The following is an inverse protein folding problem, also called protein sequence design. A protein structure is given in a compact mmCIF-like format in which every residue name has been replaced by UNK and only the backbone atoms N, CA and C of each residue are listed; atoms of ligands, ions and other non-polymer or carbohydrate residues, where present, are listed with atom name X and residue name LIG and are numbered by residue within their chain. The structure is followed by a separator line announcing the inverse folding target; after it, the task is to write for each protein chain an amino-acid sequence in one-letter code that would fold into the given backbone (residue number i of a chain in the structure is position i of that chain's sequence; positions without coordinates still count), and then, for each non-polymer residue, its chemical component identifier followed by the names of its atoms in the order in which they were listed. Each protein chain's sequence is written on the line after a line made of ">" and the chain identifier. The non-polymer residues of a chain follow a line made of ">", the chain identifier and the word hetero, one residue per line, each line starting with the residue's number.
data_IF_848162849399
#
_entry.id   IF_848162849399
#
_cell.length_a   1.000
_cell.length_b   1.000
_cell.length_c   1.000
_cell.angle_alpha   90.00
_cell.angle_beta   90.00
_cell.angle_gamma   90.00
#
_symmetry.space_group_name_H-M   'P 1'
#
loop_
_entity.id
_entity.type
_entity.pdbx_description
1 polymer ?
#
# COMPACT_ATOMS: atom_id res chain seq x y z
N UNK A 1 1.38 -1.44 -3.81
CA UNK A 1 0.45 -1.49 -3.89
C UNK A 1 -0.91 -1.33 -3.18
N UNK A 2 -0.48 -1.09 -1.68
CA UNK A 2 -1.62 0.15 -0.87
C UNK A 2 -1.65 1.72 -1.68
N UNK A 3 -0.56 1.97 -2.11
CA UNK A 3 -1.04 3.41 -3.04
C UNK A 3 -2.52 2.74 -4.44
N UNK A 4 -1.58 2.13 -5.00
CA UNK A 4 -2.02 1.27 -5.76
C UNK A 4 -3.93 0.75 -5.97
N UNK A 5 -3.62 0.49 -4.06
CA UNK A 5 -5.11 -0.15 -4.31
C UNK A 5 -6.02 1.09 -3.30
N UNK A 6 -5.40 2.04 -3.30
CA UNK A 6 -6.39 3.34 -3.39
C UNK A 6 -6.39 4.70 -4.90
N UNK A 7 -5.87 4.11 -5.79
CA UNK A 7 -6.09 5.09 -6.52
C UNK A 7 -7.11 4.95 -7.60
N UNK A 8 -7.79 3.48 -7.70
CA UNK A 8 -8.81 3.31 -8.70
C UNK A 8 -9.92 3.80 -8.26
N UNK A 9 -10.38 5.03 -9.10
CA UNK A 9 -11.49 5.19 -9.53
C UNK A 9 -11.66 5.43 -11.24
N UNK A 10 -11.87 4.15 -11.48
CA UNK A 10 -12.50 4.02 -12.77
C UNK A 10 -14.21 4.45 -12.84
N UNK A 11 -14.45 6.36 -13.00
CA UNK A 11 -14.99 6.57 -13.55
C UNK A 11 -15.03 7.39 -14.91
N UNK A 12 -15.08 6.69 -15.99
CA UNK A 12 -14.90 6.73 -17.16
C UNK A 12 -16.39 8.18 -17.33
N UNK A 13 -16.01 9.43 -17.27
CA UNK A 13 -16.90 10.23 -17.69
C UNK A 13 -16.44 11.10 -18.84
N UNK A 14 -16.32 10.65 -20.08
CA UNK A 14 -16.04 11.59 -20.98
C UNK A 14 -16.07 13.56 -21.24
N UNK A 15 -14.90 13.91 -20.85
CA UNK A 15 -14.69 14.97 -21.85
C UNK A 15 -13.13 15.36 -22.48
N UNK A 16 -13.33 15.47 -23.50
CA UNK A 16 -11.71 16.12 -24.14
C UNK A 16 -11.75 17.26 -24.11
N UNK A 17 -10.31 17.93 -24.09
CA UNK A 17 -10.08 19.07 -24.45
C UNK A 17 -8.27 19.53 -24.10
N UNK A 18 -7.92 19.71 -25.23
CA UNK A 18 -6.27 19.67 -25.83
C UNK A 18 -5.60 20.77 -24.84
N UNK A 19 -4.25 20.50 -24.18
CA UNK A 19 -3.62 21.22 -23.76
C UNK A 19 -1.97 20.33 -23.77
N UNK A 20 -1.44 20.75 -24.75
CA UNK A 20 0.21 20.80 -24.79
C UNK A 20 1.26 20.16 -24.50
N UNK A 21 1.85 19.64 -25.27
CA UNK A 21 3.36 18.83 -25.05
C UNK A 21 4.34 20.01 -24.05
N UNK A 22 5.18 18.82 -23.64
CA UNK A 22 5.89 19.17 -22.62
C UNK A 22 6.09 20.05 -21.11
N UNK A 23 5.34 18.31 -20.55
CA UNK A 23 6.27 17.66 -19.39
C UNK A 23 5.61 16.29 -19.46
N UNK A 24 6.05 15.01 -19.94
CA UNK A 24 5.87 13.88 -19.71
C UNK A 24 5.95 13.35 -17.89
N UNK A 25 5.58 14.02 -17.18
CA UNK A 25 5.52 13.87 -16.04
C UNK A 25 3.76 13.04 -16.78
N UNK A 26 3.83 11.49 -15.90
CA UNK A 26 2.46 10.59 -16.68
C UNK A 26 1.45 10.78 -15.55
N UNK A 27 0.44 11.60 -16.07
CA UNK A 27 -1.03 12.21 -15.92
C UNK A 27 -1.18 11.76 -14.34
N UNK A 28 -1.39 12.59 -13.15
CA UNK A 28 -2.23 12.86 -12.22
C UNK A 28 -1.47 11.57 -11.02
N UNK A 29 -0.38 10.95 -11.20
CA UNK A 29 0.19 10.04 -10.11
C UNK A 29 1.82 10.56 -9.67
N UNK A 30 1.59 10.89 -8.41
CA UNK A 30 3.31 10.83 -8.16
C UNK A 30 4.10 9.58 -7.71
N UNK A 31 3.94 8.74 -9.08
CA UNK A 31 4.60 7.92 -9.08
C UNK A 31 6.18 7.32 -8.58
N UNK A 32 6.58 6.95 -7.13
CA UNK A 32 7.91 7.47 -6.83
C UNK A 32 8.28 6.06 -6.79
N UNK A 33 9.82 6.45 -6.64
CA UNK A 33 10.61 4.63 -6.68
C UNK A 33 10.34 3.91 -5.09
N UNK A 34 10.07 4.75 -4.28
CA UNK A 34 9.31 4.01 -2.66
C UNK A 34 8.31 3.10 -3.32
N UNK A 35 7.22 3.55 -4.28
CA UNK A 35 6.32 2.07 -4.70
C UNK A 35 6.96 1.02 -5.12
N UNK A 36 7.91 1.30 -5.66
CA UNK A 36 8.73 -0.17 -6.03
C UNK A 36 9.21 -1.29 -4.76
N UNK A 37 9.81 -0.19 -3.96
CA UNK A 37 10.46 -0.39 -2.92
C UNK A 37 9.23 -1.23 -1.60
N UNK A 38 8.15 -1.11 -1.99
CA UNK A 38 6.98 -1.31 -1.05
C UNK A 38 6.24 -2.62 -1.84
N UNK A 39 6.66 -3.02 -3.23
CA UNK A 39 6.50 -4.26 -3.83
C UNK A 39 7.59 -5.24 -3.68
N UNK A 40 8.74 -4.57 -3.79
CA UNK A 40 10.23 -5.60 -3.13
C UNK A 40 9.53 -6.02 -1.68
N UNK A 41 8.99 -5.19 -0.66
CA UNK A 41 9.01 -5.68 0.61
C UNK A 41 7.81 -6.62 0.64
N UNK A 42 6.78 -6.71 -0.32
CA UNK A 42 5.87 -7.80 -0.19
C UNK A 42 6.40 -8.84 -0.69
N UNK A 43 7.47 -8.83 -1.74
CA UNK A 43 8.14 -10.20 -2.46
C UNK A 43 9.10 -10.81 -1.15
N UNK A 44 9.87 -9.73 -0.54
CA UNK A 44 11.00 -9.97 0.48
C UNK A 44 10.24 -11.26 1.38
N UNK A 45 9.00 -10.68 2.11
CA UNK A 45 8.13 -10.79 2.59
C UNK A 45 7.65 -12.31 2.48
N UNK A 46 7.27 -12.31 1.22
CA UNK A 46 6.90 -14.20 0.45
C UNK A 46 8.05 -14.75 0.52
N UNK A 47 9.51 -14.61 0.27
CA UNK A 47 10.59 -15.47 -0.23
C UNK A 47 10.91 -15.95 1.92
N UNK A 48 10.80 -15.17 2.11
CA UNK A 48 10.72 -15.65 4.06
C UNK A 48 10.06 -16.22 4.45
N UNK A 49 8.46 -16.86 4.09
CA UNK A 49 7.61 -17.64 4.66
C UNK A 49 6.89 -18.66 3.41
N UNK A 50 7.64 -18.36 2.30
CA UNK A 50 7.53 -19.13 1.10
C UNK A 50 5.69 -19.30 0.29
N UNK A 51 4.85 -17.95 1.41
CA UNK A 51 3.62 -17.78 0.96
C UNK A 51 3.69 -16.35 0.46
N UNK A 52 2.56 -16.29 -0.07
CA UNK A 52 1.75 -14.64 -0.12
C UNK A 52 1.87 -13.97 0.83
N UNK A 53 2.38 -12.90 1.07
CA UNK A 53 1.96 -11.77 2.44
C UNK A 53 0.80 -11.47 2.53
N UNK A 54 0.44 -10.73 1.19
CA UNK A 54 -0.96 -10.86 1.33
C UNK A 54 -2.09 -11.06 0.21
N UNK A 55 -2.80 -12.68 0.30
CA UNK A 55 -3.15 -13.31 -0.14
C UNK A 55 -4.93 -12.99 -0.60
N UNK A 56 -4.90 -12.13 -1.19
CA UNK A 56 -5.88 -11.12 -0.78
C UNK A 56 -7.31 -11.50 -1.99
N UNK A 57 -8.39 -11.94 -2.02
CA UNK A 57 -9.31 -13.20 -2.93
C UNK A 57 -10.13 -11.90 -3.62
N UNK A 58 -10.25 -10.62 -3.23
CA UNK A 58 -10.91 -9.25 -3.90
C UNK A 58 -10.49 -8.00 -2.88
N UNK A 59 -10.64 -6.89 -3.53
CA UNK A 59 -9.85 -5.32 -3.18
C UNK A 59 -10.36 -5.80 -1.33
N UNK A 60 -11.66 -5.92 -0.97
CA UNK A 60 -12.08 -5.54 0.23
C UNK A 60 -10.95 -6.84 1.45
N UNK A 61 -10.60 -7.78 0.86
CA UNK A 61 -10.02 -8.72 1.88
C UNK A 61 -8.33 -8.64 1.58
N UNK A 62 -7.73 -8.00 0.13
CA UNK A 62 -6.76 -7.02 0.20
C UNK A 62 -6.81 -5.91 1.55
N UNK A 63 -8.03 -5.22 1.48
CA UNK A 63 -7.33 -4.00 2.42
C UNK A 63 -7.34 -4.36 3.84
N UNK A 64 -8.03 -5.63 4.49
CA UNK A 64 -7.99 -6.12 5.55
C UNK A 64 -7.39 -6.68 5.56
N UNK A 65 -6.05 -7.44 4.95
CA UNK A 65 -5.02 -7.99 4.95
C UNK A 65 -3.89 -7.10 5.39
N UNK A 66 -3.43 -5.79 4.71
CA UNK A 66 -2.90 -4.69 4.58
C UNK A 66 -2.90 -4.27 6.11
N UNK A 67 -4.34 -4.21 6.41
CA UNK A 67 -4.93 -3.18 7.78
C UNK A 67 -4.61 -4.03 9.05
N UNK A 68 -4.80 -5.29 9.00
CA UNK A 68 -4.05 -6.16 9.82
C UNK A 68 -2.53 -6.35 10.06
N UNK A 69 -2.17 -6.60 8.90
CA UNK A 69 -0.42 -5.89 9.01
C UNK A 69 0.45 -5.01 9.73
N UNK A 70 -0.22 -3.67 9.15
CA UNK A 70 -0.10 -2.32 9.15
C UNK A 70 -0.86 -1.45 9.90
N UNK A 71 -1.73 -2.01 10.77
CA UNK A 71 -3.09 -1.36 11.25
C UNK A 71 -4.02 -0.45 10.28
N UNK A 72 -4.56 -0.12 11.03
CA UNK A 72 -6.02 1.16 10.20
C UNK A 72 -5.30 2.27 10.49
N UNK A 73 -5.04 2.87 8.83
CA UNK A 73 -4.64 4.32 8.66
C UNK A 73 -5.42 5.41 9.47
N UNK A 74 -5.16 6.47 10.00
CA UNK A 74 -5.37 7.71 10.11
C UNK A 74 -6.70 8.34 9.45
N UNK A 75 -7.79 8.96 10.11
CA UNK A 75 -9.16 9.27 9.32
C UNK A 75 -8.56 10.57 8.60
N UNK A 76 -7.31 11.29 8.44
CA UNK A 76 -6.82 12.13 7.51
C UNK A 76 -6.30 10.98 6.53
N UNK A 77 -5.74 10.05 6.48
CA UNK A 77 -5.01 9.49 5.42
C UNK A 77 -6.44 8.59 4.79
N UNK A 78 -6.84 8.61 5.35
CA UNK A 78 -8.22 7.65 4.56
C UNK A 78 -9.23 8.58 3.86
N UNK A 79 -9.44 10.30 4.40
CA UNK A 79 -10.13 11.15 3.51
C UNK A 79 -9.31 11.18 2.16
N UNK A 80 -8.31 10.88 2.10
CA UNK A 80 -7.56 11.74 0.96
C UNK A 80 -7.29 10.18 -0.32
N UNK A 81 -7.97 9.43 0.48
CA UNK A 81 -7.93 7.69 -0.38
C UNK A 81 -9.05 8.58 -1.67
N UNK A 82 -8.94 8.06 -2.77
CA UNK A 82 -10.05 8.55 -3.96
C UNK A 82 -11.08 7.72 -4.39
N UNK A 83 -10.48 6.20 -4.15
CA UNK A 83 -11.55 5.42 -4.11
C UNK A 83 -12.93 4.84 -3.10
N UNK A 84 -13.89 5.49 -3.55
CA UNK A 84 -15.31 5.46 -2.61
C UNK A 84 -15.12 4.30 -1.64
N UNK A 85 -15.18 3.16 -2.33
CA UNK A 85 -15.08 1.44 -1.94
C UNK A 85 -14.90 1.68 -0.49
N UNK A 86 -13.15 1.46 -0.86
CA UNK A 86 -11.96 1.14 -0.06
C UNK A 86 -12.17 2.47 1.01
N UNK A 87 -12.54 3.52 0.63
CA UNK A 87 -12.60 4.97 1.33
C UNK A 87 -13.96 4.37 3.01
N UNK A 88 -14.83 3.73 2.02
CA UNK A 88 -16.24 3.63 3.21
C UNK A 88 -15.69 2.53 3.59
N UNK A 89 -15.21 1.51 3.43
CA UNK A 89 -14.91 0.35 3.95
C UNK A 89 -14.02 0.47 5.31
N UNK A 90 -12.40 1.65 5.13
CA UNK A 90 -11.37 1.82 5.98
C UNK A 90 -12.46 2.92 6.84
N UNK A 91 -13.11 3.32 6.47
CA UNK A 91 -13.96 4.31 7.57
C UNK A 91 -15.11 3.77 8.67
N UNK A 92 -15.30 3.17 8.07
CA UNK A 92 -16.53 1.44 8.62
C UNK A 92 -15.82 0.39 9.21
N UNK A 93 -14.55 -0.02 9.61
CA UNK A 93 -13.92 -0.62 10.06
C UNK A 93 -13.07 -0.33 11.55
N UNK A 94 -13.12 -1.77 12.03
CA UNK A 94 -12.57 -1.77 13.51
C UNK A 94 -11.32 -1.16 13.30
N UNK A 95 -10.99 -0.44 13.97
CA UNK A 95 -9.54 0.13 14.48
C UNK A 95 -8.59 -1.22 14.91
N UNK A 96 -7.77 -1.57 14.23
CA UNK A 96 -6.47 -2.45 14.31
C UNK A 96 -5.45 -1.93 14.76
N UNK A 97 -4.53 -2.36 15.28
CA UNK A 97 -3.29 -1.53 16.07
C UNK A 97 -1.81 -2.61 15.33
N UNK A 98 -1.06 -1.67 14.39
CA UNK A 98 -0.20 -2.12 14.21
C UNK A 98 1.02 -3.47 14.57
N UNK A 99 0.45 -4.97 14.00
CA UNK A 99 1.51 -6.00 14.59
C UNK A 99 2.68 -6.07 14.34
N UNK A 100 3.35 -6.19 15.44
CA UNK A 100 5.16 -6.28 15.59
C UNK A 100 5.48 -7.24 13.76
N UNK A 101 6.36 -6.96 12.90
CA UNK A 101 6.50 -7.53 12.06
C UNK A 101 7.28 -9.18 12.56
N UNK A 102 7.89 -8.91 13.55
CA UNK A 102 8.42 -9.82 14.13
C UNK A 102 7.50 -11.14 14.76
N UNK A 103 6.30 -10.59 15.39
CA UNK A 103 5.41 -11.92 15.86
C UNK A 103 4.64 -12.73 14.26
N UNK A 104 4.91 -11.93 13.57
CA UNK A 104 3.72 -12.32 11.76
C UNK A 104 5.19 -13.22 11.23
N UNK A 105 6.13 -13.46 11.29
CA UNK A 105 7.77 -14.30 10.91
C UNK A 105 8.80 -14.24 12.07
N UNK A 106 7.89 -15.51 12.88
CA UNK A 106 8.73 -15.78 14.49
C UNK A 106 10.07 -16.20 14.31
N UNK A 107 10.46 -16.90 12.75
CA UNK A 107 11.61 -17.23 12.52
C UNK A 107 12.59 -16.99 11.57
N UNK A 108 12.15 -15.68 11.18
CA UNK A 108 13.13 -14.79 10.20
C UNK A 108 14.11 -14.26 10.79
N UNK A 109 15.15 -13.76 10.52
CA UNK A 109 16.57 -13.31 10.92
C UNK A 109 15.86 -11.92 11.22
N UNK A 110 16.38 -11.29 12.45
CA UNK A 110 16.21 -9.86 13.19
C UNK A 110 16.64 -8.80 11.77
N UNK A 111 17.73 -8.89 11.23
CA UNK A 111 18.21 -7.65 10.49
C UNK A 111 16.89 -7.72 8.83
N UNK A 112 16.98 -9.11 8.78
CA UNK A 112 15.64 -9.20 7.94
C UNK A 112 14.57 -8.33 7.86
N UNK A 113 13.93 -8.68 9.32
CA UNK A 113 12.84 -8.24 10.10
C UNK A 113 12.75 -6.73 9.52
N UNK A 114 13.91 -6.24 10.29
CA UNK A 114 14.13 -4.52 10.20
C UNK A 114 14.33 -3.95 8.80
N UNK A 115 14.67 -4.80 7.90
CA UNK A 115 14.66 -4.46 6.65
C UNK A 115 13.18 -4.32 6.08
N UNK A 116 12.73 -5.61 6.19
CA UNK A 116 11.04 -5.84 5.43
C UNK A 116 10.49 -5.04 6.33
N UNK A 117 10.28 -4.29 8.33
CA UNK A 117 9.30 -2.68 8.34
C UNK A 117 9.61 -1.71 7.79
N UNK A 118 10.98 -1.40 6.90
CA UNK A 118 11.07 -0.10 6.61
C UNK A 118 10.36 -0.10 5.11
N UNK A 119 10.74 -1.45 4.63
CA UNK A 119 9.79 -1.56 3.07
C UNK A 119 8.80 -1.35 3.11
N UNK A 120 8.16 -1.73 4.22
CA UNK A 120 6.97 -1.78 3.86
C UNK A 120 6.00 -0.86 5.09
N UNK A 121 7.14 0.48 5.50
CA UNK A 121 6.51 1.96 6.37
C UNK A 121 5.51 2.74 4.98
N UNK A 122 4.43 2.92 5.87
CA UNK A 122 3.36 3.59 5.44
C UNK A 122 4.03 5.02 4.44
N UNK A 123 4.71 5.39 5.27
CA UNK A 123 5.54 6.83 4.64
C UNK A 123 6.25 6.29 3.69
N UNK A 124 6.41 6.68 1.84
CA UNK A 124 7.11 6.80 1.24
C UNK A 124 8.79 7.34 1.04
N UNK A 125 8.33 8.12 1.93
CA UNK A 125 9.83 9.11 2.81
C UNK A 125 10.43 7.98 3.93
N UNK A 126 10.09 7.46 4.44
CA UNK A 126 10.45 6.34 5.11
C UNK A 126 11.27 5.21 4.68
N UNK A 127 10.80 4.56 3.84
CA UNK A 127 11.21 3.10 2.75
C UNK A 127 12.45 3.74 2.47
N UNK A 128 13.78 2.98 2.46
CA UNK A 128 14.80 2.83 2.10
C UNK A 128 14.63 3.08 0.69
N UNK A 129 15.87 4.01 -0.01
CA UNK A 129 16.52 3.95 -1.72
C UNK A 129 17.09 2.50 -2.17
N UNK A 130 16.75 2.65 -3.30
CA UNK A 130 17.67 1.53 -4.06
C UNK A 130 19.20 1.87 -4.13
#
# INVERSE_FOLDING_TARGET
>A
MLEMVLIEDTNNSSQGGERNFLDHNMSGFNYTPAIDIWSIGCIFAEMLTGKPLFPGKNVVHQLDLMTDLLGTPPPETIAKIRNEKARRYLGNMRKKLLVPVAQKFPHADPLALRLLERMLAFDPKDRPSA
#
